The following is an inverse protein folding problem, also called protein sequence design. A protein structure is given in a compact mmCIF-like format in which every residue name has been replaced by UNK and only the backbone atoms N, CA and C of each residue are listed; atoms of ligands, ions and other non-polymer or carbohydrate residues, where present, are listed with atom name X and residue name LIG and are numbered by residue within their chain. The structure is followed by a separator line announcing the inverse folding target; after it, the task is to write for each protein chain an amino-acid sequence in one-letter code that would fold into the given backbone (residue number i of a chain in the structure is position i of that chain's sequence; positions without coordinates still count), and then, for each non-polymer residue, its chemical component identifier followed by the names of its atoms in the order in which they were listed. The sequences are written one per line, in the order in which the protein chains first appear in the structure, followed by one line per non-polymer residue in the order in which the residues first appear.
data_IF_508792917064
#
_entry.id   IF_508792917064
#
_cell.length_a   1.000
_cell.length_b   1.000
_cell.length_c   1.000
_cell.angle_alpha   90.00
_cell.angle_beta   90.00
_cell.angle_gamma   90.00
#
_symmetry.space_group_name_H-M   'P 1'
#
loop_
_entity.id
_entity.type
_entity.pdbx_description
1 polymer ?
#
# COMPACT_ATOMS: atom_id res chain seq x y z
N UNK A 1 8.15 5.10 -20.24
CA UNK A 1 7.86 4.43 -18.92
C UNK A 1 8.35 4.95 -17.77
N UNK A 2 9.59 5.41 -17.24
CA UNK A 2 10.09 6.18 -16.29
C UNK A 2 9.66 7.74 -16.69
N UNK A 3 9.44 8.53 -17.31
CA UNK A 3 9.54 9.64 -17.41
C UNK A 3 7.45 9.71 -17.36
N UNK A 4 6.93 8.72 -17.36
CA UNK A 4 5.44 8.43 -16.66
C UNK A 4 5.23 8.30 -15.43
N UNK A 5 6.07 7.25 -14.46
CA UNK A 5 6.50 7.41 -12.90
C UNK A 5 6.40 8.22 -12.28
N UNK A 6 7.45 9.22 -13.00
CA UNK A 6 8.27 10.32 -12.23
C UNK A 6 7.13 11.58 -12.18
N UNK A 7 6.27 11.48 -13.56
CA UNK A 7 5.39 12.62 -13.51
C UNK A 7 4.31 12.24 -12.57
N UNK A 8 3.56 10.62 -12.49
CA UNK A 8 2.52 10.65 -11.19
C UNK A 8 3.01 10.36 -9.99
N UNK A 9 4.10 10.44 -9.52
CA UNK A 9 4.24 10.54 -8.63
C UNK A 9 4.88 12.19 -8.12
N UNK A 10 4.95 13.00 -8.71
CA UNK A 10 5.12 14.57 -8.72
C UNK A 10 3.63 14.89 -8.61
N UNK A 11 2.91 14.70 -9.92
CA UNK A 11 2.20 15.99 -10.40
C UNK A 11 0.54 14.96 -10.18
N UNK A 12 0.21 13.90 -10.50
CA UNK A 12 -0.52 13.18 -10.56
C UNK A 12 -1.02 11.83 -9.61
N UNK A 13 -0.92 12.50 -8.18
CA UNK A 13 -1.51 10.82 -7.58
C UNK A 13 -2.76 10.13 -7.76
N UNK A 14 -2.58 8.98 -8.58
CA UNK A 14 -3.81 7.89 -9.27
C UNK A 14 -3.55 7.23 -8.26
N UNK A 15 -5.11 7.74 -7.37
CA UNK A 15 -5.30 6.51 -6.15
C UNK A 15 -6.17 5.62 -7.20
N UNK A 16 -5.95 4.44 -7.03
CA UNK A 16 -7.08 3.35 -7.71
C UNK A 16 -7.63 2.37 -6.49
N UNK A 17 -8.25 2.11 -6.70
CA UNK A 17 -9.65 0.82 -5.80
C UNK A 17 -9.36 -0.37 -6.57
N UNK A 18 -8.80 -1.32 -5.50
CA UNK A 18 -9.59 -2.70 -5.84
C UNK A 18 -9.83 -3.41 -5.11
N UNK A 19 -10.92 -4.12 -5.37
CA UNK A 19 -11.89 -5.55 -4.86
C UNK A 19 -11.13 -6.35 -4.93
N UNK A 20 -10.99 -6.88 -3.72
CA UNK A 20 -10.20 -8.51 -3.21
C UNK A 20 -10.85 -9.69 -2.54
N UNK A 21 -11.47 -10.51 -2.68
CA UNK A 21 -11.51 -11.42 -1.76
C UNK A 21 -10.32 -12.28 -1.06
N UNK A 22 -10.88 -12.29 0.18
CA UNK A 22 -9.32 -12.69 0.79
C UNK A 22 -9.86 -14.48 1.85
N UNK A 23 -8.97 -15.00 0.94
CA UNK A 23 -8.78 -16.38 1.13
C UNK A 23 -8.56 -17.11 1.70
N UNK A 24 -8.57 -18.43 2.64
CA UNK A 24 -8.06 -18.76 3.75
C UNK A 24 -6.60 -18.82 4.42
N UNK A 25 -6.04 -18.19 3.09
CA UNK A 25 -4.49 -18.47 2.97
C UNK A 25 -4.23 -17.01 3.98
N UNK A 26 -5.05 -16.10 4.24
CA UNK A 26 -5.23 -14.88 4.46
C UNK A 26 -3.66 -13.56 3.78
N UNK A 27 -4.00 -14.03 2.65
CA UNK A 27 -2.68 -12.93 2.34
C UNK A 27 -3.20 -12.89 0.80
N UNK A 28 -3.11 -11.24 -0.13
CA UNK A 28 -3.26 -11.46 -1.56
C UNK A 28 -1.61 -10.85 -1.56
N UNK A 29 -1.73 -10.79 -3.10
CA UNK A 29 -0.12 -10.09 -3.67
C UNK A 29 -0.35 -8.89 -4.56
N UNK A 30 0.36 -7.61 -4.34
CA UNK A 30 0.08 -6.61 -4.37
C UNK A 30 0.09 -6.22 -5.60
N UNK A 31 -0.69 -4.92 -6.48
CA UNK A 31 -0.89 -5.15 -7.65
C UNK A 31 0.53 -4.63 -7.93
N UNK A 32 0.53 -4.62 -9.46
CA UNK A 32 2.32 -4.52 -9.72
C UNK A 32 2.67 -2.62 -9.78
N UNK A 33 1.54 -1.95 -10.08
CA UNK A 33 1.45 -0.46 -10.11
C UNK A 33 1.35 -0.17 -8.53
N UNK A 34 1.63 -0.84 -7.67
CA UNK A 34 1.16 -0.21 -5.97
C UNK A 34 2.55 0.67 -5.70
N UNK A 35 2.23 1.70 -4.99
CA UNK A 35 3.27 2.20 -4.29
C UNK A 35 3.01 2.45 -3.29
N UNK A 36 1.99 2.84 -3.25
CA UNK A 36 1.62 3.23 -1.18
C UNK A 36 0.17 2.94 -0.94
N UNK A 37 -0.17 2.03 -0.02
CA UNK A 37 -1.56 1.97 0.51
C UNK A 37 -2.47 3.50 0.80
N UNK A 38 -3.51 3.75 0.92
CA UNK A 38 -4.18 4.87 0.91
C UNK A 38 -5.30 4.28 2.20
N UNK A 39 -6.34 3.59 1.98
CA UNK A 39 -6.57 2.71 3.21
C UNK A 39 -7.27 1.30 2.91
N UNK A 40 -7.24 0.45 3.51
CA UNK A 40 -8.39 -0.66 3.50
C UNK A 40 -8.94 -0.93 3.77
N UNK A 41 -10.62 -1.08 3.67
CA UNK A 41 -11.84 -1.21 3.95
C UNK A 41 -12.42 -2.56 3.35
N UNK A 42 -13.10 -3.05 4.39
CA UNK A 42 -14.38 -3.58 4.27
C UNK A 42 -15.95 -3.41 4.40
N UNK A 43 -16.76 -4.03 3.75
CA UNK A 43 -18.12 -3.30 3.88
C UNK A 43 -18.62 -4.54 4.60
N UNK A 44 -19.42 -3.99 5.47
CA UNK A 44 -20.12 -4.84 6.45
C UNK A 44 -21.43 -3.74 6.70
N UNK A 45 -22.83 -4.76 5.74
CA UNK A 45 -24.22 -4.23 5.26
C UNK A 45 -24.35 -3.11 5.21
N UNK A 46 -23.39 -2.26 4.37
CA UNK A 46 -23.59 -1.14 3.58
C UNK A 46 -22.78 0.21 4.86
N UNK A 47 -22.06 -0.41 5.94
CA UNK A 47 -21.18 0.33 6.18
C UNK A 47 -19.74 0.29 5.83
N UNK A 48 -18.98 0.84 5.87
CA UNK A 48 -17.81 0.76 5.43
C UNK A 48 -16.66 1.27 7.00
N UNK A 49 -16.20 -0.03 6.63
CA UNK A 49 -15.17 -0.39 7.95
C UNK A 49 -13.67 -0.22 7.56
N UNK A 50 -12.94 0.54 8.56
CA UNK A 50 -11.35 0.66 7.59
C UNK A 50 -10.85 -0.27 8.73
N UNK A 51 -9.65 -1.10 8.05
CA UNK A 51 -8.57 -2.28 8.44
C UNK A 51 -7.39 -1.40 9.31
N UNK A 52 -6.73 -1.69 10.11
CA UNK A 52 -5.94 -0.78 10.28
C UNK A 52 -4.61 -1.34 10.47
N UNK A 53 -3.30 -0.63 9.84
CA UNK A 53 -2.29 -1.55 9.79
C UNK A 53 -1.33 -1.87 10.89
N UNK A 54 -0.86 -2.95 11.35
CA UNK A 54 -0.11 -3.67 11.98
C UNK A 54 1.59 -4.06 12.23
N UNK A 55 2.22 -3.53 12.82
CA UNK A 55 3.78 -3.81 13.01
C UNK A 55 4.19 -5.31 13.35
N UNK A 56 2.81 -6.02 13.59
CA UNK A 56 3.43 -7.28 14.33
C UNK A 56 3.40 -8.19 13.14
N UNK A 57 4.21 -8.61 12.54
CA UNK A 57 4.00 -10.18 12.01
C UNK A 57 3.58 -11.56 12.74
N UNK A 58 2.53 -11.93 12.00
CA UNK A 58 2.00 -13.31 12.58
C UNK A 58 2.57 -14.53 11.64
N UNK A 59 3.45 -13.74 10.59
CA UNK A 59 4.00 -15.08 10.03
C UNK A 59 6.06 -15.02 9.52
N UNK A 60 6.50 -15.52 10.76
CA UNK A 60 7.81 -15.71 11.21
C UNK A 60 8.53 -16.63 10.07
N UNK A 61 9.42 -16.80 9.38
CA UNK A 61 10.43 -17.20 8.76
C UNK A 61 10.56 -18.53 9.72
N UNK A 62 9.86 -19.89 9.29
CA UNK A 62 10.11 -21.17 9.95
C UNK A 62 11.49 -21.41 9.73
N UNK A 63 12.38 -21.61 10.65
CA UNK A 63 13.87 -22.34 10.59
C UNK A 63 13.88 -24.02 11.20
N UNK A 64 14.06 -24.67 10.47
CA UNK A 64 14.35 -25.82 10.99
C UNK A 64 15.57 -26.11 11.31
N UNK A 65 15.24 -27.29 12.91
CA UNK A 65 16.06 -27.30 13.70
C UNK A 65 16.00 -28.72 14.39
N UNK A 66 17.32 -29.50 14.69
CA UNK A 66 17.42 -30.94 14.61
C UNK A 66 16.87 -31.17 16.08
N UNK A 67 16.65 -32.29 16.51
CA UNK A 67 16.31 -33.03 17.79
C UNK A 67 17.56 -32.28 19.14
N UNK A 68 18.94 -31.38 18.68
CA UNK A 68 19.65 -30.87 19.41
C UNK A 68 19.29 -29.43 19.59
N UNK A 69 17.91 -28.96 18.83
CA UNK A 69 17.64 -27.18 18.62
C UNK A 69 19.13 -26.65 17.84
N UNK A 70 19.95 -27.74 16.99
CA UNK A 70 20.70 -27.23 15.84
C UNK A 70 20.03 -26.72 14.97
N UNK A 71 20.16 -25.87 13.87
CA UNK A 71 20.11 -25.28 12.64
C UNK A 71 20.29 -26.29 11.73
N UNK A 72 19.31 -26.43 10.52
CA UNK A 72 19.60 -27.42 9.54
C UNK A 72 20.03 -26.80 8.97
N UNK A 73 21.24 -27.14 7.69
CA UNK A 73 21.59 -25.88 7.10
C UNK A 73 21.96 -27.31 5.27
N UNK A 74 21.33 -26.62 4.61
CA UNK A 74 21.39 -27.31 2.78
C UNK A 74 22.96 -27.89 2.71
N UNK A 75 23.09 -28.96 2.27
CA UNK A 75 24.07 -29.58 2.18
C UNK A 75 25.01 -28.84 0.75
N UNK A 76 24.68 -28.30 0.03
CA UNK A 76 24.90 -27.84 -1.35
C UNK A 76 25.54 -26.15 -1.14
N UNK A 77 24.19 -25.42 -0.45
CA UNK A 77 24.38 -23.87 -0.14
C UNK A 77 24.58 -23.09 0.74
N UNK A 78 25.12 -24.12 1.86
CA UNK A 78 25.13 -23.62 3.33
C UNK A 78 24.07 -22.58 3.69
N UNK A 79 22.90 -23.33 3.28
CA UNK A 79 22.07 -21.85 3.63
C UNK A 79 21.11 -22.58 4.55
N UNK A 80 20.77 -21.79 5.63
CA UNK A 80 19.82 -22.76 6.71
C UNK A 80 18.91 -22.79 5.76
N UNK A 81 17.81 -24.19 6.36
CA UNK A 81 16.68 -24.82 5.63
C UNK A 81 15.50 -23.90 6.63
N UNK A 82 14.54 -23.90 5.48
CA UNK A 82 13.20 -23.08 5.88
C UNK A 82 12.25 -24.56 5.74
N UNK A 83 11.21 -24.44 6.86
CA UNK A 83 9.87 -25.41 6.78
C UNK A 83 9.00 -24.31 5.39
N UNK A 84 7.72 -25.77 5.19
CA UNK A 84 7.39 -24.62 4.13
C UNK A 84 6.35 -23.80 4.70
N UNK A 85 5.84 -24.00 5.98
CA UNK A 85 4.91 -22.99 6.64
C UNK A 85 5.72 -23.26 8.30
N UNK A 86 4.85 -22.17 8.44
CA UNK A 86 5.18 -21.28 10.07
C UNK A 86 4.02 -21.84 11.32
N UNK A 87 4.69 -22.35 12.26
CA UNK A 87 3.69 -22.82 12.87
C UNK A 87 3.12 -21.90 14.02
N UNK A 88 3.64 -20.86 13.98
CA UNK A 88 2.80 -19.31 14.70
C UNK A 88 1.77 -18.97 13.52
N UNK A 89 1.76 -18.92 12.27
CA UNK A 89 1.11 -18.71 11.20
C UNK A 89 0.34 -19.39 11.19
N UNK A 90 0.13 -20.95 11.27
CA UNK A 90 -0.31 -22.45 11.32
C UNK A 90 -1.95 -21.77 12.21
N UNK A 91 -1.11 -21.98 14.03
CA UNK A 91 -1.94 -21.52 15.00
C UNK A 91 -2.59 -20.27 14.71
N UNK A 92 -2.29 -18.83 13.97
CA UNK A 92 -2.92 -18.06 13.83
C UNK A 92 -3.83 -18.17 13.19
N UNK A 93 -4.23 -19.21 12.28
CA UNK A 93 -4.95 -18.92 10.95
C UNK A 93 -6.19 -19.94 11.70
N UNK A 94 -5.76 -21.09 12.53
CA UNK A 94 -6.96 -21.53 13.38
C UNK A 94 -7.74 -20.95 14.28
N UNK A 95 -6.76 -20.24 14.91
CA UNK A 95 -7.69 -19.42 15.65
C UNK A 95 -8.72 -18.55 15.29
N UNK A 96 -9.46 -18.16 14.08
CA UNK A 96 -10.23 -17.94 13.54
C UNK A 96 -10.99 -18.60 13.13
N UNK A 97 -10.52 -19.64 12.33
CA UNK A 97 -11.64 -20.79 11.98
C UNK A 97 -11.48 -22.54 12.94
N UNK A 98 -12.22 -21.73 14.39
CA UNK A 98 -12.61 -23.25 14.67
C UNK A 98 -13.77 -23.86 14.54
N UNK A 99 -13.77 -25.02 13.47
CA UNK A 99 -14.67 -25.52 12.42
C UNK A 99 -15.07 -26.77 13.35
N UNK A 100 -15.03 -26.38 14.82
CA UNK A 100 -16.08 -27.31 16.09
C UNK A 100 -17.14 -27.54 15.32
N UNK A 101 -17.26 -28.21 14.66
CA UNK A 101 -18.88 -28.32 13.97
C UNK A 101 -19.62 -29.25 15.32
N UNK A 102 -18.99 -29.50 16.36
CA UNK A 102 -19.83 -29.97 17.28
C UNK A 102 -20.40 -28.74 18.34
N UNK A 103 -20.24 -27.16 17.98
CA UNK A 103 -20.86 -26.27 18.35
C UNK A 103 -21.75 -25.55 17.53
N UNK A 104 -22.96 -25.50 17.98
CA UNK A 104 -24.28 -24.50 17.23
C UNK A 104 -23.32 -23.27 16.98
N UNK A 105 -23.82 -22.98 15.91
CA UNK A 105 -23.34 -21.56 14.85
C UNK A 105 -23.76 -19.85 16.07
N UNK A 106 -24.06 -20.38 16.94
CA UNK A 106 -24.82 -19.24 17.87
C UNK A 106 -23.82 -19.22 19.10
N UNK A 107 -22.83 -20.57 19.57
CA UNK A 107 -22.09 -20.56 20.32
C UNK A 107 -20.57 -20.33 19.96
N UNK A 108 -20.24 -20.45 18.82
CA UNK A 108 -19.40 -20.23 17.49
C UNK A 108 -19.08 -18.55 17.33
N UNK A 109 -20.41 -17.92 17.38
CA UNK A 109 -20.36 -16.12 16.53
C UNK A 109 -20.20 -15.73 18.35
N UNK A 110 -21.00 -16.59 19.84
CA UNK A 110 -20.36 -15.67 20.75
C UNK A 110 -19.06 -16.22 21.17
N UNK A 111 -17.99 -17.25 20.94
CA UNK A 111 -16.51 -17.43 21.32
C UNK A 111 -15.92 -16.15 20.80
N UNK A 112 -16.55 -16.20 19.17
CA UNK A 112 -15.88 -15.45 18.59
C UNK A 112 -16.24 -13.71 18.82
N UNK A 113 -17.40 -13.38 19.65
CA UNK A 113 -17.53 -12.10 20.33
C UNK A 113 -16.73 -12.30 21.73
N UNK A 114 -16.68 -13.06 22.34
CA UNK A 114 -16.01 -13.34 23.30
C UNK A 114 -14.86 -13.00 23.49
N UNK A 115 -13.77 -13.44 22.32
CA UNK A 115 -12.25 -13.19 22.27
C UNK A 115 -12.43 -11.61 21.52
N UNK A 116 -13.38 -10.83 21.36
CA UNK A 116 -13.39 -9.51 21.38
C UNK A 116 -13.44 -8.92 22.41
N UNK A 117 -14.32 -9.37 23.48
CA UNK A 117 -13.93 -9.06 24.83
C UNK A 117 -12.76 -8.86 25.36
N UNK A 118 -11.75 -9.49 25.20
CA UNK A 118 -10.62 -9.49 26.34
C UNK A 118 -9.63 -8.76 25.39
N UNK A 119 -10.04 -7.98 24.75
CA UNK A 119 -9.86 -6.63 24.52
C UNK A 119 -9.66 -5.83 24.87
N UNK A 120 -10.59 -5.08 25.78
CA UNK A 120 -10.90 -4.55 26.55
C UNK A 120 -9.72 -3.82 27.65
N UNK A 121 -9.16 -2.54 27.66
CA UNK A 121 -8.09 -2.26 27.98
C UNK A 121 -6.76 -2.18 27.59
N UNK A 122 -6.80 -3.07 26.28
CA UNK A 122 -5.65 -2.86 25.77
C UNK A 122 -5.24 -1.39 25.17
N UNK A 123 -4.13 -1.39 24.71
CA UNK A 123 -3.76 -0.46 23.58
C UNK A 123 -4.91 -0.12 22.31
N UNK A 124 -5.39 0.94 22.25
CA UNK A 124 -6.46 1.18 20.94
C UNK A 124 -5.80 0.71 19.56
N UNK A 125 -4.80 0.05 19.33
CA UNK A 125 -4.21 -0.30 18.31
C UNK A 125 -4.60 -1.79 18.47
N UNK A 126 -4.91 -2.16 19.19
CA UNK A 126 -5.06 -3.68 19.53
C UNK A 126 -6.79 -4.17 19.66
N UNK A 127 -7.41 -3.05 19.64
CA UNK A 127 -8.75 -2.80 20.39
C UNK A 127 -9.63 -3.29 19.17
N UNK A 128 -9.15 -3.60 18.08
CA UNK A 128 -9.95 -3.20 16.84
C UNK A 128 -10.45 -4.62 16.69
N UNK A 129 -12.31 -4.54 16.54
CA UNK A 129 -12.72 -5.68 15.97
C UNK A 129 -13.08 -5.74 14.49
N UNK A 130 -12.81 -4.71 13.46
CA UNK A 130 -12.51 -4.61 12.12
C UNK A 130 -11.44 -5.57 11.44
N UNK A 131 -10.72 -5.88 11.85
CA UNK A 131 -9.08 -7.07 11.33
C UNK A 131 -8.26 -5.59 11.45
N UNK A 132 -6.86 -6.65 11.26
CA UNK A 132 -5.72 -5.88 11.36
C UNK A 132 -5.05 -6.68 9.91
N UNK A 133 -4.15 -5.82 9.28
CA UNK A 133 -3.25 -6.15 8.28
C UNK A 133 -1.57 -5.66 8.26
N UNK A 134 -0.43 -6.23 7.36
CA UNK A 134 0.88 -6.07 7.62
C UNK A 134 0.90 -6.33 5.97
N UNK A 135 1.66 -5.43 5.60
CA UNK A 135 2.33 -5.31 4.22
C UNK A 135 3.95 -5.74 4.44
N UNK A 136 3.98 -6.88 3.84
CA UNK A 136 5.24 -7.25 3.17
C UNK A 136 6.08 -6.53 2.35
N UNK A 137 6.60 -5.06 2.27
CA UNK A 137 7.16 -5.03 0.76
C UNK A 137 8.32 -6.13 0.17
N UNK A 138 9.08 -6.90 0.95
CA UNK A 138 9.73 -7.86 0.18
C UNK A 138 9.32 -8.77 -0.57
N UNK A 139 8.29 -9.37 -0.37
CA UNK A 139 7.77 -10.25 -0.72
C UNK A 139 6.31 -10.13 -1.62
N UNK A 140 6.13 -8.72 -1.76
CA UNK A 140 5.15 -7.82 -2.20
C UNK A 140 3.70 -8.69 -1.77
N UNK A 141 3.46 -8.79 -0.42
CA UNK A 141 2.02 -9.27 0.01
C UNK A 141 1.80 -8.58 0.86
N UNK A 142 0.25 -8.25 1.07
CA UNK A 142 -0.72 -8.03 2.18
C UNK A 142 -1.01 -9.45 2.81
N UNK A 143 -0.86 -8.98 4.02
CA UNK A 143 -1.61 -10.63 5.40
C UNK A 143 -2.35 -9.77 5.98
N UNK A 144 -3.48 -10.56 5.98
CA UNK A 144 -4.77 -9.90 6.89
C UNK A 144 -4.66 -11.16 8.38
N UNK A 145 -5.01 -10.42 8.90
CA UNK A 145 -5.67 -11.28 10.91
C UNK A 145 -6.83 -12.32 10.27
N UNK A 146 -7.22 -13.14 10.99
CA UNK A 146 -8.16 -14.52 10.93
C UNK A 146 -9.29 -14.14 10.59
N UNK A 147 -9.59 -12.69 10.98
CA UNK A 147 -11.29 -12.48 11.46
C UNK A 147 -11.63 -11.94 9.80
N UNK A 148 -10.51 -11.52 8.89
CA UNK A 148 -10.63 -11.43 7.61
C UNK A 148 -10.92 -12.43 6.63
N UNK A 149 -11.09 -13.39 7.04
CA UNK A 149 -11.11 -14.84 5.99
C UNK A 149 -12.40 -14.65 5.21
N UNK A 150 -12.22 -15.10 4.19
CA UNK A 150 -14.04 -14.94 3.55
C UNK A 150 -14.40 -13.68 3.06
N UNK A 151 -13.50 -12.54 3.70
CA UNK A 151 -14.48 -11.36 3.18
C UNK A 151 -13.84 -10.90 2.35
N UNK A 152 -14.82 -9.51 1.79
CA UNK A 152 -14.49 -8.79 0.10
C UNK A 152 -13.76 -7.81 1.31
N UNK A 153 -12.04 -7.27 0.50
CA UNK A 153 -11.44 -5.93 0.89
C UNK A 153 -11.29 -5.07 -0.03
N UNK A 154 -11.80 -4.19 0.23
CA UNK A 154 -11.25 -2.92 -0.91
C UNK A 154 -10.11 -2.19 -0.48
N UNK A 155 -8.83 -2.66 -1.59
CA UNK A 155 -7.84 -1.80 -0.99
C UNK A 155 -7.94 -0.26 -1.67
N UNK A 156 -8.07 0.80 -1.52
CA UNK A 156 -7.19 1.75 -1.84
C UNK A 156 -6.01 2.27 -1.65
N UNK A 157 -5.09 2.13 -2.98
CA UNK A 157 -4.06 2.42 -3.45
C UNK A 157 -3.53 4.06 -4.01
N UNK A 158 -2.26 4.15 -3.91
CA UNK A 158 -1.11 5.38 -4.90
C UNK A 158 -0.84 3.77 -5.95
N UNK A 159 -1.12 4.15 -7.09
CA UNK A 159 -0.16 3.61 -8.38
C UNK A 159 0.90 4.56 -9.04
N UNK A 160 1.76 3.91 -8.99
CA UNK A 160 2.68 4.38 -10.41
C UNK A 160 2.34 5.08 -12.17
N UNK A 161 0.94 4.80 -12.19
CA UNK A 161 0.89 5.01 -13.35
C UNK A 161 0.84 3.84 -14.39
N UNK A 162 1.70 3.74 -13.89
CA UNK A 162 2.54 2.05 -14.74
C UNK A 162 0.91 0.60 -15.01
N UNK A 163 0.14 1.08 -15.41
CA UNK A 163 -1.10 -0.08 -15.99
C UNK A 163 -0.38 -0.53 -16.74
N UNK A 164 -1.12 -1.36 -17.18
CA UNK A 164 -0.95 -2.24 -18.88
C UNK A 164 -0.60 -1.25 -20.18
N UNK A 165 -0.10 -0.97 -21.03
CA UNK A 165 0.59 -0.54 -22.36
C UNK A 165 -0.68 0.35 -22.96
N UNK A 166 -2.04 -0.73 -22.65
CA UNK A 166 -3.36 -0.21 -22.90
C UNK A 166 -4.01 0.88 -22.16
N UNK A 167 -3.57 1.01 -21.06
CA UNK A 167 -4.07 1.91 -19.92
C UNK A 167 -3.74 3.01 -19.53
N UNK A 168 -2.51 3.20 -19.84
CA UNK A 168 -1.49 4.67 -19.38
C UNK A 168 -2.36 5.84 -20.28
N UNK A 169 -2.85 6.14 -19.75
CA UNK A 169 -3.75 7.27 -20.07
C UNK A 169 -2.65 8.30 -19.29
N UNK A 170 -2.40 9.92 -19.97
CA UNK A 170 -1.70 10.85 -19.43
C UNK A 170 -2.64 12.31 -19.33
N UNK A 171 -2.89 13.12 -18.31
CA UNK A 171 -3.97 14.14 -18.47
C UNK A 171 -3.55 15.26 -19.61
N UNK A 172 -4.38 15.79 -20.07
CA UNK A 172 -4.10 16.76 -21.29
C UNK A 172 -2.91 17.39 -20.93
N UNK A 173 -3.22 18.56 -19.82
CA UNK A 173 -2.31 19.35 -19.10
C UNK A 173 -0.85 19.21 -18.81
N UNK A 174 -1.03 17.58 -18.44
CA UNK A 174 0.69 17.03 -18.28
C UNK A 174 1.46 17.01 -19.52
N UNK A 175 0.47 16.67 -20.84
CA UNK A 175 1.23 16.57 -21.87
C UNK A 175 2.45 17.24 -22.32
N UNK A 176 2.29 18.40 -22.59
CA UNK A 176 3.05 19.29 -22.76
C UNK A 176 4.72 19.11 -21.48
N UNK A 177 4.64 19.09 -20.50
CA UNK A 177 5.84 18.85 -19.86
C UNK A 177 6.31 17.35 -19.56
N UNK A 178 5.60 16.01 -20.04
CA UNK A 178 5.81 14.88 -20.75
C UNK A 178 6.96 15.34 -21.61
N UNK A 179 6.92 15.57 -23.02
CA UNK A 179 7.78 16.05 -24.16
C UNK A 179 8.18 16.34 -23.78
N UNK A 180 8.57 17.46 -23.02
CA UNK A 180 9.90 18.41 -22.69
C UNK A 180 10.54 17.32 -22.04
N UNK A 181 10.10 17.04 -21.47
CA UNK A 181 10.98 15.75 -19.90
C UNK A 181 11.48 14.81 -20.99
N UNK A 182 10.84 14.30 -21.90
CA UNK A 182 11.43 13.38 -23.03
C UNK A 182 12.64 13.93 -23.95
N UNK A 183 12.71 14.99 -24.15
CA UNK A 183 13.08 15.34 -25.17
C UNK A 183 14.41 16.11 -23.91
N UNK A 184 14.36 16.09 -22.97
CA UNK A 184 15.72 16.69 -22.18
C UNK A 184 16.28 15.53 -21.77
N UNK A 185 15.78 14.23 -21.02
CA UNK A 185 16.00 12.91 -21.29
C UNK A 185 16.71 12.57 -22.33
N UNK A 186 16.27 12.54 -23.63
CA UNK A 186 17.11 11.96 -24.66
C UNK A 186 18.37 12.85 -25.53
N UNK A 187 18.18 14.00 -24.46
CA UNK A 187 19.47 15.02 -25.20
C UNK A 187 20.31 15.22 -24.17
N UNK A 188 20.23 14.83 -23.21
CA UNK A 188 21.29 14.17 -21.74
C UNK A 188 21.58 13.13 -21.91
N UNK A 189 21.67 12.16 -22.55
CA UNK A 189 22.52 10.87 -22.73
C UNK A 189 22.85 11.12 -24.59
N UNK A 190 22.64 11.87 -25.38
CA UNK A 190 23.63 11.99 -26.54
C UNK A 190 24.81 12.71 -26.32
N UNK A 191 26.20 11.93 -27.20
CA UNK A 191 27.33 12.26 -27.02
C UNK A 191 27.22 13.45 -27.68
N UNK A 192 28.16 14.47 -27.89
CA UNK A 192 28.44 15.58 -28.83
C UNK A 192 27.14 16.84 -28.59
N UNK A 193 26.76 16.94 -28.03
CA UNK A 193 25.53 17.77 -27.25
C UNK A 193 25.93 19.07 -26.66
N UNK A 194 26.18 20.44 -27.14
CA UNK A 194 26.94 20.93 -25.96
C UNK A 194 26.03 21.52 -24.30
N UNK A 195 26.51 21.69 -23.31
CA UNK A 195 25.98 21.38 -22.02
C UNK A 195 25.11 22.77 -21.96
N UNK A 196 24.85 23.74 -22.16
CA UNK A 196 24.32 24.70 -22.32
C UNK A 196 23.02 24.91 -23.15
N UNK A 197 22.80 23.53 -24.29
CA UNK A 197 21.39 22.97 -25.15
C UNK A 197 21.05 22.05 -23.51
N UNK A 198 21.38 21.60 -22.87
CA UNK A 198 21.36 20.31 -22.15
C UNK A 198 20.41 21.32 -20.85
N UNK A 199 21.36 22.05 -20.71
CA UNK A 199 20.79 23.08 -19.38
C UNK A 199 19.39 23.74 -20.03
N UNK A 200 19.46 24.42 -20.75
CA UNK A 200 18.66 24.96 -21.37
C UNK A 200 16.76 24.02 -21.21
N UNK A 201 16.93 23.04 -21.93
CA UNK A 201 15.58 21.90 -21.96
C UNK A 201 15.61 21.14 -20.40
N UNK A 202 16.57 21.25 -19.31
CA UNK A 202 16.33 21.14 -18.29
C UNK A 202 15.58 22.14 -17.53
N UNK A 203 15.45 23.79 -17.39
CA UNK A 203 15.08 24.55 -16.98
C UNK A 203 13.68 24.81 -17.91
N UNK A 204 13.94 24.50 -19.18
CA UNK A 204 12.11 24.52 -19.69
C UNK A 204 11.19 23.08 -19.49
N UNK A 205 11.91 21.69 -19.31
CA UNK A 205 11.26 20.89 -18.10
C UNK A 205 10.86 21.00 -17.04
N UNK A 206 11.73 21.62 -16.37
CA UNK A 206 11.28 22.18 -14.71
C UNK A 206 10.47 23.28 -14.74
N UNK A 207 10.39 24.13 -15.43
CA UNK A 207 9.37 25.00 -15.55
C UNK A 207 7.62 24.55 -16.08
N UNK A 208 7.73 23.85 -17.12
CA UNK A 208 6.77 22.60 -17.71
C UNK A 208 5.81 21.94 -16.34
N UNK A 209 6.84 21.23 -16.19
CA UNK A 209 6.15 20.39 -15.02
C UNK A 209 5.65 21.46 -13.51
N UNK A 210 6.59 22.22 -13.00
CA UNK A 210 5.83 22.91 -12.54
C UNK A 210 4.89 23.89 -12.69
N UNK A 211 4.52 24.37 -14.10
CA UNK A 211 2.96 24.39 -14.43
C UNK A 211 1.79 23.47 -14.19
N UNK A 212 2.36 22.02 -14.99
CA UNK A 212 1.63 21.63 -15.36
C UNK A 212 0.85 20.86 -13.76
N UNK A 213 2.01 21.11 -12.71
CA UNK A 213 1.33 20.83 -11.36
C UNK A 213 0.34 21.54 -10.68
N UNK A 214 0.83 23.38 -11.22
CA UNK A 214 -0.17 24.24 -10.62
C UNK A 214 -1.68 24.37 -11.07
N UNK A 215 -1.61 23.93 -12.61
CA UNK A 215 -2.70 23.54 -13.38
C UNK A 215 -3.89 22.24 -12.61
N UNK A 216 -2.94 21.37 -12.47
CA UNK A 216 -3.56 20.29 -11.51
C UNK A 216 -3.83 20.08 -10.22
N UNK A 217 -2.98 21.01 -9.47
CA UNK A 217 -3.90 21.30 -8.27
C UNK A 217 -4.61 22.04 -7.47
N UNK A 218 -5.43 22.44 -8.82
CA UNK A 218 -6.72 22.75 -8.28
C UNK A 218 -6.71 24.02 -7.23
N UNK A 219 -5.70 24.10 -7.10
CA UNK A 219 -5.70 25.85 -6.00
C UNK A 219 -5.68 26.51 -6.48
N UNK A 220 -6.98 27.27 -6.01
CA UNK A 220 -7.77 28.85 -6.83
C UNK A 220 -7.08 29.53 -5.35
N UNK A 221 -6.02 30.51 -6.10
CA UNK A 221 -5.54 32.01 -5.63
C UNK A 221 -6.29 32.54 -4.49
N UNK A 222 -7.70 32.82 -4.88
CA UNK A 222 -8.32 33.46 -4.15
C UNK A 222 -8.57 32.76 -2.54
N UNK A 223 -8.34 31.20 -2.46
CA UNK A 223 -8.67 30.03 -1.21
C UNK A 223 -7.29 30.16 -0.54
N UNK A 224 -6.02 30.65 -1.43
CA UNK A 224 -4.68 30.80 -0.65
C UNK A 224 -4.51 31.87 0.18
N UNK A 225 -5.47 32.85 -0.70
CA UNK A 225 -5.48 34.42 0.45
C UNK A 225 -6.52 34.53 0.88
N UNK A 226 -7.80 33.33 1.25
CA UNK A 226 -8.32 33.76 2.35
C UNK A 226 -7.65 33.29 3.57
N UNK A 227 -6.62 32.04 3.15
CA UNK A 227 -6.02 31.37 4.31
C UNK A 227 -5.16 32.01 5.13
N UNK A 228 -4.62 32.72 3.97
CA UNK A 228 -3.36 33.56 4.50
C UNK A 228 -4.06 34.61 5.08
N UNK A 229 -4.80 35.46 4.57
CA UNK A 229 -5.71 37.11 5.50
C UNK A 229 -6.23 36.39 6.35
N UNK A 230 -6.90 35.06 6.70
CA UNK A 230 -7.69 34.79 8.01
C UNK A 230 -6.41 34.35 9.32
N UNK A 231 -5.41 33.96 8.81
CA UNK A 231 -4.13 33.80 9.48
C UNK A 231 -3.80 34.95 10.18
N UNK A 232 -3.32 36.31 9.34
CA UNK A 232 -3.04 37.42 9.77
C UNK A 232 -3.64 38.28 10.72
N UNK A 233 -5.37 37.76 10.50
CA UNK A 233 -6.15 38.49 11.66
C UNK A 233 -6.15 37.81 12.84
N UNK A 234 -5.50 36.23 13.01
CA UNK A 234 -5.17 36.08 14.24
C UNK A 234 -4.08 36.24 15.22
N UNK A 235 -3.35 36.75 14.28
CA UNK A 235 -1.85 37.98 14.99
C UNK A 235 -2.35 39.19 15.80
N UNK A 236 -3.11 39.16 15.68
CA UNK A 236 -3.71 40.77 16.27
C UNK A 236 -4.56 40.43 17.77
N UNK A 237 -3.80 39.96 18.35
CA UNK A 237 -4.14 39.83 19.68
C UNK A 237 -3.09 40.00 20.77
#
# INVERSE_FOLDING_TARGET
MRGIQEFNFDVLPSNKSVEIEIGPQLYFVLPQDYVNYVKLTWNDNGIERVIYPTSKTSNPLPILQDHNYEYLFDQQNREILEAQESNTWHDFRQRGTSNDSSLNEQAADLLKKGNSGQRYGLDPQYMQSNGVFFIDPIQGLIRFSSDMCNRIVTLKYVSDGLATDEEMVIHKLAEEALYKYIAYAVLSVRPNIPEYVVQRFKKESSAAKRNAKLRLSNIKLEEITQIMRGKSKQIKH
#
